data_IF_997502521380
#
_entry.id   IF_997502521380
#
_cell.length_a   1.000
_cell.length_b   1.000
_cell.length_c   1.000
_cell.angle_alpha   90.00
_cell.angle_beta   90.00
_cell.angle_gamma   90.00
#
_symmetry.space_group_name_H-M   'P 1'
#
loop_
_entity.id
_entity.type
_entity.pdbx_description
1 polymer ?
#
# COMPACT_ATOMS: atom_id res chain seq x y z
N UNK A 1 23.27 -10.75 -31.33
CA UNK A 1 21.69 -9.80 -30.60
C UNK A 1 21.73 -10.00 -29.59
N UNK A 2 22.53 -8.59 -28.78
CA UNK A 2 22.38 -8.74 -27.38
C UNK A 2 21.15 -8.05 -26.90
N UNK A 3 20.27 -9.52 -26.41
CA UNK A 3 19.25 -8.40 -25.65
C UNK A 3 18.83 -7.47 -24.73
N UNK A 4 17.96 -6.56 -24.68
CA UNK A 4 18.17 -6.05 -23.93
C UNK A 4 18.23 -6.13 -22.20
N UNK A 5 17.63 -7.67 -22.46
CA UNK A 5 17.66 -8.38 -21.31
C UNK A 5 19.02 -8.28 -20.73
N UNK A 6 20.06 -8.31 -21.22
CA UNK A 6 21.61 -8.80 -20.63
C UNK A 6 22.56 -7.69 -20.49
N UNK A 7 21.53 -6.34 -20.43
CA UNK A 7 22.25 -5.25 -19.65
C UNK A 7 22.42 -5.52 -17.91
N UNK A 8 21.57 -5.40 -17.78
CA UNK A 8 21.85 -5.89 -16.36
C UNK A 8 21.09 -6.88 -15.51
N UNK A 9 21.18 -7.96 -15.97
CA UNK A 9 20.80 -9.31 -15.55
C UNK A 9 21.51 -9.69 -14.25
N UNK A 10 22.77 -9.84 -14.23
CA UNK A 10 23.64 -10.70 -13.08
C UNK A 10 24.38 -9.81 -12.03
N UNK A 11 24.12 -10.60 -10.91
CA UNK A 11 24.56 -10.36 -9.45
C UNK A 11 25.41 -9.41 -8.89
N UNK A 12 26.13 -8.73 -9.68
CA UNK A 12 27.04 -7.35 -9.14
C UNK A 12 25.82 -6.26 -9.65
N UNK A 13 26.05 -5.11 -9.24
CA UNK A 13 25.07 -3.76 -9.34
C UNK A 13 26.01 -3.19 -10.48
N UNK A 14 25.58 -3.03 -11.24
CA UNK A 14 26.60 -2.06 -12.31
C UNK A 14 27.06 -0.90 -12.60
N UNK A 15 28.55 -0.35 -12.43
CA UNK A 15 29.13 0.75 -12.41
C UNK A 15 28.24 1.89 -13.51
N UNK A 16 28.58 3.27 -12.43
CA UNK A 16 28.34 4.34 -12.94
C UNK A 16 28.51 4.24 -14.62
N UNK A 17 29.50 4.23 -15.02
CA UNK A 17 29.92 4.30 -15.88
C UNK A 17 29.48 3.37 -17.10
N UNK A 18 29.29 1.76 -16.75
CA UNK A 18 28.48 1.46 -17.42
C UNK A 18 27.06 1.58 -17.53
N UNK A 19 26.49 1.94 -16.66
CA UNK A 19 24.84 2.39 -17.09
C UNK A 19 24.98 3.59 -17.73
N UNK A 20 26.07 4.81 -17.78
CA UNK A 20 26.36 5.85 -19.18
C UNK A 20 26.64 5.54 -20.57
N UNK A 21 27.20 4.47 -20.45
CA UNK A 21 27.79 3.70 -22.00
C UNK A 21 26.35 2.91 -22.36
N UNK A 22 25.55 2.01 -21.49
CA UNK A 22 24.35 1.79 -21.98
C UNK A 22 23.35 2.93 -22.39
N UNK A 23 23.54 4.08 -21.60
CA UNK A 23 22.65 4.63 -22.00
C UNK A 23 22.39 6.03 -23.28
N UNK A 24 23.86 6.19 -23.24
CA UNK A 24 24.79 6.74 -24.52
C UNK A 24 24.55 5.91 -26.13
N UNK A 25 24.49 4.42 -26.09
CA UNK A 25 24.61 3.64 -26.82
C UNK A 25 22.94 3.55 -27.27
N UNK A 26 22.65 3.42 -26.48
CA UNK A 26 20.05 2.80 -26.68
C UNK A 26 20.30 4.35 -27.56
N UNK A 27 20.24 5.17 -27.31
CA UNK A 27 19.95 6.53 -27.99
C UNK A 27 20.45 6.47 -29.29
N UNK A 28 21.05 5.70 -29.91
CA UNK A 28 21.78 5.84 -31.13
C UNK A 28 21.18 4.25 -31.81
N UNK A 29 20.94 3.27 -31.16
CA UNK A 29 20.12 2.40 -31.52
C UNK A 29 19.44 2.20 -33.40
N UNK A 30 19.95 1.55 -34.18
CA UNK A 30 18.91 1.65 -35.70
C UNK A 30 17.75 1.36 -35.69
N UNK A 31 16.99 1.50 -37.00
CA UNK A 31 15.64 1.51 -37.46
C UNK A 31 15.09 -0.03 -37.17
N UNK A 32 16.56 -1.28 -37.48
CA UNK A 32 16.26 -2.55 -37.76
C UNK A 32 15.98 -2.88 -36.45
N UNK A 33 16.38 -2.41 -35.49
CA UNK A 33 16.64 -3.42 -33.85
C UNK A 33 15.74 -3.19 -32.80
N UNK A 34 14.29 -2.73 -33.12
CA UNK A 34 13.21 -2.52 -31.73
C UNK A 34 11.76 -2.53 -32.13
N UNK A 35 11.27 -3.48 -31.39
CA UNK A 35 9.57 -3.42 -31.67
C UNK A 35 8.94 -1.83 -31.61
N UNK A 36 9.53 -0.85 -31.60
CA UNK A 36 9.07 0.15 -31.26
C UNK A 36 8.69 1.02 -32.10
N UNK A 37 8.08 0.57 -33.49
CA UNK A 37 8.16 0.89 -35.15
C UNK A 37 6.64 2.02 -34.86
N UNK A 38 5.80 1.58 -34.06
CA UNK A 38 4.74 2.13 -33.97
C UNK A 38 5.08 3.43 -33.22
N UNK A 39 5.77 3.89 -32.84
CA UNK A 39 6.08 5.36 -32.17
C UNK A 39 6.84 6.53 -33.00
N UNK A 40 6.82 5.58 -34.33
CA UNK A 40 7.30 6.60 -36.22
C UNK A 40 7.30 7.82 -36.34
N UNK A 41 6.10 8.35 -35.45
CA UNK A 41 5.76 9.36 -35.94
C UNK A 41 6.24 10.42 -34.71
N UNK A 42 7.07 10.21 -33.75
CA UNK A 42 7.71 11.05 -32.62
C UNK A 42 9.43 11.22 -32.89
N UNK A 43 10.06 11.85 -32.58
CA UNK A 43 11.39 11.55 -32.60
C UNK A 43 12.14 10.69 -32.12
N UNK A 44 12.40 9.71 -32.34
CA UNK A 44 13.21 8.31 -32.20
C UNK A 44 13.79 8.44 -31.06
N UNK A 45 14.75 8.84 -31.67
CA UNK A 45 15.99 9.39 -30.08
C UNK A 45 15.28 9.94 -28.69
N UNK A 46 14.95 10.54 -29.00
CA UNK A 46 14.06 11.10 -27.43
C UNK A 46 13.01 9.92 -26.89
N UNK A 47 12.49 8.87 -27.50
CA UNK A 47 11.70 7.68 -27.01
C UNK A 47 12.71 6.81 -26.80
N UNK A 48 13.97 6.47 -27.12
CA UNK A 48 14.83 6.00 -26.72
C UNK A 48 15.95 6.04 -25.85
N UNK A 49 16.06 7.64 -25.30
CA UNK A 49 16.39 7.95 -24.08
C UNK A 49 15.59 8.07 -22.94
N UNK A 50 13.95 8.04 -23.44
CA UNK A 50 13.32 8.41 -22.25
C UNK A 50 12.96 6.58 -21.72
N UNK A 51 13.12 5.41 -22.84
CA UNK A 51 12.85 4.14 -22.57
C UNK A 51 14.22 3.36 -21.55
N UNK A 52 15.42 4.02 -22.17
CA UNK A 52 16.30 3.32 -21.30
C UNK A 52 16.50 3.90 -19.88
N UNK A 53 16.19 5.61 -19.44
CA UNK A 53 16.15 6.22 -18.32
C UNK A 53 15.10 5.16 -17.87
N UNK A 54 13.42 5.09 -18.42
CA UNK A 54 13.19 4.26 -17.22
C UNK A 54 13.39 2.63 -17.08
N UNK A 55 14.07 2.25 -18.17
CA UNK A 55 14.78 0.84 -17.39
C UNK A 55 15.83 1.19 -16.22
N UNK A 56 16.82 1.56 -16.87
CA UNK A 56 17.83 1.97 -15.62
C UNK A 56 16.79 2.19 -14.60
N UNK A 57 16.16 3.05 -14.15
CA UNK A 57 15.61 3.21 -13.18
C UNK A 57 14.40 1.91 -12.25
N UNK A 58 14.68 1.40 -12.87
CA UNK A 58 13.87 -0.71 -12.30
C UNK A 58 14.66 -0.77 -11.09
N UNK A 59 16.03 -0.44 -11.27
CA UNK A 59 16.90 -1.26 -9.94
C UNK A 59 17.38 -0.68 -9.32
N UNK A 60 18.19 -0.61 -8.37
CA UNK A 60 18.35 0.58 -6.94
C UNK A 60 19.60 1.15 -7.47
N UNK A 61 20.53 0.63 -8.19
CA UNK A 61 22.14 1.29 -8.20
C UNK A 61 21.47 1.88 -9.69
N UNK A 62 20.55 1.93 -10.28
CA UNK A 62 20.60 2.97 -11.82
C UNK A 62 19.41 4.36 -10.97
N UNK A 63 18.79 4.02 -10.23
CA UNK A 63 17.89 5.17 -9.87
C UNK A 63 19.08 5.98 -8.79
N UNK A 64 19.99 4.99 -8.24
CA UNK A 64 21.04 5.86 -7.31
C UNK A 64 22.16 6.75 -8.60
N UNK A 65 22.23 6.39 -9.80
CA UNK A 65 22.95 6.89 -10.58
C UNK A 65 21.74 7.94 -11.19
N UNK A 66 20.69 7.92 -11.72
CA UNK A 66 20.03 8.92 -12.22
C UNK A 66 19.74 9.79 -11.05
N UNK A 67 19.86 9.99 -10.01
CA UNK A 67 19.51 11.18 -8.91
C UNK A 67 20.12 11.83 -8.87
N UNK A 68 21.82 10.73 -8.87
CA UNK A 68 23.36 12.04 -8.82
C UNK A 68 23.25 12.59 -10.20
N UNK A 69 22.63 12.45 -11.13
CA UNK A 69 22.79 13.06 -12.62
C UNK A 69 21.19 13.75 -12.73
N UNK A 70 20.44 13.97 -11.46
CA UNK A 70 19.63 15.07 -11.67
C UNK A 70 18.40 14.28 -12.82
N UNK A 71 18.37 12.98 -13.30
CA UNK A 71 17.77 12.60 -14.21
C UNK A 71 16.27 11.42 -13.63
N UNK A 72 16.57 11.07 -12.62
CA UNK A 72 15.44 10.61 -11.61
C UNK A 72 13.86 11.44 -11.83
N UNK A 73 14.14 12.47 -11.78
CA UNK A 73 12.69 13.24 -11.70
C UNK A 73 11.73 13.12 -12.75
N UNK A 74 12.81 12.91 -14.07
CA UNK A 74 12.17 13.00 -15.60
C UNK A 74 11.57 11.28 -15.63
N UNK A 75 11.31 10.27 -14.43
CA UNK A 75 11.08 9.12 -15.19
C UNK A 75 10.23 8.87 -14.92
N UNK A 76 9.14 9.66 -13.91
CA UNK A 76 7.55 9.40 -14.11
C UNK A 76 6.96 9.69 -15.26
N UNK A 77 7.09 11.15 -15.86
CA UNK A 77 6.68 11.56 -16.98
C UNK A 77 7.10 10.84 -18.47
N UNK A 78 8.58 10.28 -18.32
CA UNK A 78 9.09 9.46 -19.52
C UNK A 78 8.09 8.25 -19.46
N UNK A 79 7.85 7.77 -17.84
CA UNK A 79 7.31 6.44 -18.36
C UNK A 79 5.60 6.42 -18.61
N UNK A 80 5.47 7.76 -18.54
CA UNK A 80 3.70 7.97 -18.84
C UNK A 80 3.53 7.89 -20.31
N UNK A 81 4.98 8.71 -20.76
CA UNK A 81 4.93 8.91 -22.21
C UNK A 81 5.03 7.82 -23.58
N UNK A 82 5.53 6.88 -22.59
CA UNK A 82 6.24 5.76 -23.59
C UNK A 82 4.98 4.57 -23.27
N UNK A 83 4.34 4.43 -21.83
CA UNK A 83 2.90 3.52 -21.57
C UNK A 83 2.07 4.20 -22.61
N UNK A 84 1.62 5.39 -22.49
CA UNK A 84 0.57 6.36 -22.99
C UNK A 84 0.57 6.43 -24.94
N UNK A 85 1.56 5.98 -25.37
CA UNK A 85 2.01 5.69 -27.03
C UNK A 85 1.74 4.03 -27.29
N UNK A 86 1.44 3.54 -25.74
CA UNK A 86 1.41 1.96 -26.74
C UNK A 86 0.00 1.79 -26.73
N UNK A 87 -0.08 0.80 -28.23
CA UNK A 87 -1.54 -0.30 -28.66
C UNK A 87 -2.24 -0.44 -27.29
N UNK A 88 -3.44 -1.44 -26.79
CA UNK A 88 -3.86 -1.43 -25.52
C UNK A 88 -3.38 -2.81 -25.42
N UNK A 89 -3.91 -3.47 -26.56
CA UNK A 89 -2.89 -5.40 -26.56
C UNK A 89 -1.77 -5.08 -25.85
N UNK A 90 -0.48 -4.20 -26.02
CA UNK A 90 0.93 -4.24 -26.02
C UNK A 90 0.63 -3.60 -24.18
N UNK A 91 0.05 -3.04 -23.78
CA UNK A 91 -0.25 -2.52 -22.33
C UNK A 91 -0.46 -3.19 -21.36
N UNK A 92 -1.86 -4.19 -21.91
CA UNK A 92 -2.22 -5.10 -21.59
C UNK A 92 -1.51 -6.27 -21.17
N UNK A 93 -0.66 -6.90 -21.97
CA UNK A 93 0.22 -7.65 -21.87
C UNK A 93 1.54 -6.93 -20.84
N UNK A 94 1.36 -5.92 -20.46
CA UNK A 94 3.10 -5.44 -19.54
C UNK A 94 2.14 -5.67 -18.58
N UNK A 95 0.96 -5.08 -18.37
CA UNK A 95 0.01 -5.40 -17.34
C UNK A 95 -0.14 -6.91 -16.53
N UNK A 96 0.09 -7.99 -17.22
CA UNK A 96 -0.19 -9.02 -16.97
C UNK A 96 1.15 -9.64 -16.47
N UNK A 97 2.35 -9.12 -17.39
CA UNK A 97 3.61 -9.78 -17.04
C UNK A 97 4.18 -8.34 -15.85
N UNK A 98 3.80 -8.00 -15.02
CA UNK A 98 4.43 -7.04 -14.09
C UNK A 98 4.33 -7.57 -12.93
N UNK A 99 5.58 -7.16 -12.63
CA UNK A 99 6.34 -7.69 -11.37
C UNK A 99 7.03 -6.60 -10.53
N UNK A 100 7.24 -7.08 -8.56
CA UNK A 100 8.12 -6.30 -7.88
C UNK A 100 9.12 -6.22 -8.57
N UNK A 101 9.99 -4.68 -8.21
CA UNK A 101 11.02 -4.45 -8.30
C UNK A 101 12.19 -4.87 -7.44
N UNK A 102 13.20 -3.91 -7.24
CA UNK A 102 13.51 -3.21 -6.10
C UNK A 102 12.87 -1.99 -5.52
N UNK A 103 13.21 -1.74 -3.99
CA UNK A 103 12.62 -1.04 -2.79
C UNK A 103 10.88 -1.14 -2.91
N UNK A 104 10.48 -2.25 -3.50
CA UNK A 104 8.89 -2.23 -3.63
C UNK A 104 8.33 -1.60 -4.94
N UNK A 105 9.04 -0.96 -5.98
CA UNK A 105 7.94 -1.09 -7.05
C UNK A 105 7.89 -1.53 -8.28
N UNK A 106 6.71 -1.41 -8.57
CA UNK A 106 5.99 -1.70 -9.48
C UNK A 106 7.01 -1.86 -11.21
N UNK A 107 7.25 -3.02 -11.42
CA UNK A 107 7.79 -2.78 -12.84
C UNK A 107 6.90 -3.72 -14.07
N UNK A 108 6.55 -2.76 -14.96
CA UNK A 108 5.89 -2.98 -16.61
C UNK A 108 7.10 -3.85 -17.40
N UNK A 109 6.73 -5.01 -17.90
CA UNK A 109 8.00 -5.57 -18.57
C UNK A 109 7.44 -5.51 -20.22
N UNK A 110 8.17 -4.98 -20.99
CA UNK A 110 7.81 -4.87 -22.47
C UNK A 110 8.29 -6.67 -22.97
N UNK A 111 7.16 -6.86 -23.54
CA UNK A 111 6.89 -8.54 -24.48
C UNK A 111 8.11 -8.52 -25.49
N UNK A 112 8.65 -9.58 -24.92
CA UNK A 112 9.79 -9.96 -26.45
C UNK A 112 11.11 -9.24 -26.25
N UNK A 113 11.16 -8.37 -25.75
CA UNK A 113 12.50 -7.33 -25.57
C UNK A 113 13.37 -7.29 -24.61
N UNK A 114 12.49 -7.57 -23.51
CA UNK A 114 12.91 -7.28 -22.10
C UNK A 114 12.99 -5.62 -21.60
N UNK A 115 12.72 -4.68 -22.18
CA UNK A 115 12.61 -3.25 -21.89
C UNK A 115 11.97 -3.45 -20.49
N UNK A 116 11.98 -2.32 -19.48
CA UNK A 116 11.29 -2.38 -17.86
C UNK A 116 10.87 -1.14 -17.79
N UNK A 117 9.71 -0.45 -17.37
CA UNK A 117 9.24 0.47 -17.24
C UNK A 117 8.61 0.65 -15.49
N UNK A 118 9.02 1.48 -14.99
CA UNK A 118 8.37 1.56 -13.19
C UNK A 118 7.45 2.17 -13.88
N UNK A 119 6.08 1.78 -13.10
CA UNK A 119 5.33 2.17 -12.49
C UNK A 119 5.40 3.37 -11.64
N UNK A 120 5.22 4.74 -12.13
CA UNK A 120 5.08 5.80 -11.41
C UNK A 120 3.31 6.55 -11.44
N UNK A 121 3.57 7.69 -10.42
CA UNK A 121 2.36 8.31 -10.04
C UNK A 121 1.80 8.88 -11.22
N UNK A 122 2.26 9.88 -11.96
CA UNK A 122 1.80 10.03 -13.42
C UNK A 122 0.76 9.09 -14.08
N UNK A 123 0.95 7.74 -14.33
CA UNK A 123 0.64 7.01 -14.52
C UNK A 123 -1.00 6.37 -14.07
N UNK A 124 -0.74 7.29 -12.77
CA UNK A 124 -2.30 7.06 -11.63
C UNK A 124 -3.18 8.34 -11.84
N UNK A 125 -2.69 9.14 -12.62
CA UNK A 125 -3.69 10.40 -12.85
C UNK A 125 -4.98 10.33 -13.96
N UNK A 126 -5.30 11.31 -14.43
CA UNK A 126 -6.27 11.37 -15.37
C UNK A 126 -6.31 11.94 -16.81
N UNK A 127 -4.85 11.92 -17.24
CA UNK A 127 -3.93 11.85 -18.56
C UNK A 127 -3.71 11.27 -19.53
N UNK A 128 -3.78 11.32 -20.76
CA UNK A 128 -3.51 10.58 -21.73
C UNK A 128 -2.31 9.42 -21.49
N UNK A 129 -3.23 8.06 -21.11
CA UNK A 129 -1.79 6.95 -21.19
C UNK A 129 -2.31 6.57 -19.31
N UNK A 130 -3.31 7.32 -18.71
CA UNK A 130 -3.20 6.82 -17.37
C UNK A 130 -3.73 5.27 -17.54
N UNK A 131 -3.31 4.88 -16.60
CA UNK A 131 -4.12 3.32 -16.03
C UNK A 131 -5.79 3.41 -15.74
N UNK A 132 -6.34 2.66 -16.60
CA UNK A 132 -8.29 2.69 -15.96
C UNK A 132 -8.47 1.97 -14.94
N UNK A 133 -9.52 2.08 -14.25
CA UNK A 133 -9.48 0.96 -13.04
C UNK A 133 -9.55 -0.10 -12.77
N UNK A 134 -10.30 -0.73 -14.85
CA UNK A 134 -10.24 -2.17 -15.22
C UNK A 134 -8.26 -2.49 -14.90
N UNK A 135 -7.27 -2.00 -15.43
CA UNK A 135 -5.95 -2.20 -15.84
C UNK A 135 -5.55 -1.82 -14.46
N UNK A 136 -5.91 -0.85 -13.47
CA UNK A 136 -5.52 -0.43 -12.27
C UNK A 136 -5.91 -2.09 -11.38
N UNK A 137 -7.43 -2.65 -11.28
CA UNK A 137 -7.73 -4.32 -10.56
C UNK A 137 -7.17 -5.08 -11.08
N UNK A 138 -6.86 -5.43 -12.28
CA UNK A 138 -5.72 -6.15 -13.00
C UNK A 138 -5.00 -6.63 -12.57
N UNK A 139 -3.82 -5.48 -12.51
CA UNK A 139 -2.42 -4.94 -12.43
C UNK A 139 -2.23 -5.89 -10.42
N UNK A 140 -3.40 -5.24 -9.80
CA UNK A 140 -3.20 -5.54 -8.19
C UNK A 140 -3.83 -6.86 -8.27
N UNK A 141 -4.81 -7.62 -8.58
CA UNK A 141 -5.55 -8.64 -8.34
C UNK A 141 -5.73 -10.00 -8.82
N UNK A 142 -5.44 -9.56 -10.21
CA UNK A 142 -5.74 -10.68 -11.34
C UNK A 142 -4.06 -10.62 -11.84
N UNK A 143 -3.47 -11.52 -12.16
CA UNK A 143 -2.56 -11.91 -12.58
C UNK A 143 -2.69 -13.07 -13.65
N UNK A 144 -3.40 -13.54 -14.69
CA UNK A 144 -3.52 -14.32 -15.42
C UNK A 144 -2.35 -15.58 -15.73
N UNK A 145 -2.60 -17.03 -15.19
CA UNK A 145 -1.38 -17.74 -15.18
C UNK A 145 -0.50 -17.89 -13.84
N UNK A 146 -0.82 -16.95 -12.76
CA UNK A 146 -0.01 -17.11 -11.45
C UNK A 146 -0.62 -16.82 -10.34
N UNK A 147 0.17 -18.20 -9.48
CA UNK A 147 -0.34 -18.74 -8.37
C UNK A 147 -0.79 -17.21 -7.26
N UNK A 148 0.06 -16.34 -7.49
CA UNK A 148 -0.39 -14.86 -6.71
C UNK A 148 -0.45 -14.05 -6.90
N UNK A 149 -1.40 -13.00 -6.54
CA UNK A 149 -1.55 -11.59 -7.05
C UNK A 149 -0.30 -10.71 -6.48
N UNK A 150 -0.06 -9.71 -7.26
CA UNK A 150 1.02 -8.50 -7.17
C UNK A 150 0.98 -7.78 -5.61
N UNK A 151 -0.62 -7.79 -5.07
CA UNK A 151 -0.55 -7.26 -3.75
C UNK A 151 -0.23 -8.35 -2.64
N UNK A 152 -0.45 -9.79 -2.99
CA UNK A 152 0.08 -10.79 -2.09
C UNK A 152 1.82 -10.59 -2.16
N UNK A 153 2.22 -10.59 -3.25
CA UNK A 153 3.77 -10.45 -3.12
C UNK A 153 4.47 -9.21 -2.22
N UNK A 154 3.58 -8.06 -2.37
CA UNK A 154 4.20 -6.86 -2.14
C UNK A 154 3.70 -7.63 -0.48
N UNK A 155 2.97 -7.79 -0.26
CA UNK A 155 2.31 -8.06 1.05
C UNK A 155 3.78 -9.10 2.01
N UNK A 156 3.58 -10.20 1.41
CA UNK A 156 4.88 -11.28 2.02
C UNK A 156 6.61 -10.74 1.77
N UNK A 157 6.52 -9.51 0.80
CA UNK A 157 7.96 -8.81 0.65
C UNK A 157 7.94 -7.79 2.08
N UNK A 158 6.44 -6.62 2.12
CA UNK A 158 6.43 -6.27 3.73
C UNK A 158 6.74 -6.86 5.14
N UNK A 159 6.31 -7.92 4.69
CA UNK A 159 6.53 -8.85 6.12
C UNK A 159 8.37 -9.74 6.19
N UNK A 160 9.06 -9.03 5.24
CA UNK A 160 10.72 -9.76 5.35
C UNK A 160 11.72 -8.85 5.08
N UNK A 161 11.10 -7.69 4.48
CA UNK A 161 12.27 -6.60 4.58
C UNK A 161 12.19 -5.52 5.49
N UNK A 162 13.69 -5.03 5.57
CA UNK A 162 13.33 -3.90 6.65
C UNK A 162 12.61 -2.74 6.62
N UNK A 163 12.60 -1.75 7.56
CA UNK A 163 11.64 -0.53 7.36
C UNK A 163 12.04 0.29 6.65
N UNK A 164 12.70 0.10 5.60
CA UNK A 164 13.54 1.53 4.64
C UNK A 164 12.73 0.52 3.38
N UNK A 165 12.57 -0.38 3.15
CA UNK A 165 11.60 -0.79 1.95
C UNK A 165 9.87 -0.61 2.26
N UNK A 166 9.00 -0.25 1.35
CA UNK A 166 9.09 0.09 0.23
C UNK A 166 10.15 1.56 0.39
N UNK A 167 10.27 1.84 -0.87
CA UNK A 167 11.07 3.25 -0.87
C UNK A 167 9.68 4.23 -1.17
N UNK A 168 10.01 5.51 -0.77
CA UNK A 168 8.69 6.88 -0.35
C UNK A 168 8.20 6.35 -1.80
N UNK A 169 8.70 7.02 -2.72
CA UNK A 169 7.83 7.21 -3.85
C UNK A 169 6.95 5.84 -4.09
N UNK A 170 7.38 4.44 -3.98
CA UNK A 170 6.93 3.17 -4.39
C UNK A 170 5.76 3.00 -2.77
N UNK A 171 5.67 3.83 -2.01
CA UNK A 171 4.87 3.78 -1.19
C UNK A 171 3.80 5.00 -1.69
N UNK A 172 3.76 6.08 -2.03
CA UNK A 172 3.35 7.03 -2.90
C UNK A 172 2.33 6.08 -3.75
N UNK A 173 3.03 5.45 -4.90
CA UNK A 173 2.66 4.63 -6.18
C UNK A 173 1.80 3.77 -5.48
N UNK A 174 1.73 2.80 -4.60
CA UNK A 174 0.84 1.52 -4.10
C UNK A 174 -0.33 2.35 -3.08
N UNK A 175 -0.05 3.69 -2.48
CA UNK A 175 -1.41 4.29 -1.70
C UNK A 175 -1.94 4.78 -2.78
N UNK A 176 -1.67 5.64 -4.24
CA UNK A 176 -2.31 5.83 -4.99
C UNK A 176 -3.03 4.39 -6.28
N UNK A 177 -2.39 3.42 -6.19
CA UNK A 177 -3.36 2.55 -7.01
C UNK A 177 -4.35 1.77 -5.77
N UNK A 178 -4.23 1.70 -4.64
CA UNK A 178 -5.30 1.34 -3.57
C UNK A 178 -6.33 2.05 -3.65
N UNK A 179 -5.92 3.39 -3.27
CA UNK A 179 -7.05 4.28 -3.34
C UNK A 179 -7.97 4.44 -4.47
N UNK A 180 -7.02 4.45 -5.92
CA UNK A 180 -7.90 3.71 -7.18
C UNK A 180 -8.61 2.92 -7.65
N UNK A 181 -8.35 1.72 -7.04
CA UNK A 181 -8.86 0.79 -6.52
C UNK A 181 -10.21 0.32 -6.17
N UNK A 182 -9.98 0.86 -4.73
CA UNK A 182 -10.87 1.02 -3.88
C UNK A 182 -12.50 2.12 -4.48
N UNK A 183 -12.06 3.08 -5.15
CA UNK A 183 -12.48 3.89 -6.30
C UNK A 183 -13.50 5.09 -5.31
N UNK A 184 -13.20 5.51 -3.84
CA UNK A 184 -13.94 6.31 -3.29
C UNK A 184 -15.07 5.28 -2.42
N UNK A 185 -15.05 3.69 -2.68
CA UNK A 185 -16.32 2.15 -2.32
C UNK A 185 -16.18 2.36 -0.72
N UNK A 186 -16.63 1.52 -0.09
CA UNK A 186 -16.70 0.97 1.29
C UNK A 186 -15.49 -0.49 1.09
N UNK A 187 -14.56 -0.52 1.93
CA UNK A 187 -13.47 -1.30 1.89
C UNK A 187 -14.14 -2.74 1.75
N UNK A 188 -14.96 -3.12 1.83
CA UNK A 188 -16.07 -4.31 2.22
C UNK A 188 -16.42 -4.86 0.42
N UNK A 189 -16.23 -3.91 -0.02
CA UNK A 189 -16.72 -3.39 -2.22
C UNK A 189 -15.39 -4.31 -2.54
N UNK A 190 -14.21 -4.01 -2.07
CA UNK A 190 -13.04 -4.66 -2.42
C UNK A 190 -12.61 -5.44 -3.23
N UNK A 191 -12.71 -6.52 -2.34
CA UNK A 191 -13.09 -8.30 -2.68
C UNK A 191 -14.08 -8.49 -1.81
N UNK A 192 -15.10 -9.96 -2.55
CA UNK A 192 -15.49 -11.53 -1.72
C UNK A 192 -14.58 -11.86 -0.95
N UNK A 193 -13.38 -12.17 -1.38
CA UNK A 193 -12.21 -12.71 -1.15
C UNK A 193 -11.52 -12.63 0.74
N UNK A 194 -12.03 -13.20 1.54
CA UNK A 194 -11.08 -12.95 2.99
C UNK A 194 -10.08 -12.68 2.70
N UNK A 195 -9.15 -13.70 2.87
CA UNK A 195 -7.99 -13.80 2.53
C UNK A 195 -7.08 -12.16 1.89
N UNK A 196 -7.79 -12.10 0.50
CA UNK A 196 -7.46 -10.74 -0.24
C UNK A 196 -8.03 -9.29 1.05
N UNK A 197 -8.54 -9.28 1.62
CA UNK A 197 -9.10 -8.63 2.47
C UNK A 197 -8.26 -8.70 4.10
N UNK A 198 -7.66 -9.51 3.96
CA UNK A 198 -6.61 -9.38 5.20
C UNK A 198 -5.40 -9.13 4.49
N UNK A 199 -4.94 -9.56 2.99
CA UNK A 199 -3.51 -8.81 2.56
C UNK A 199 -3.81 -7.37 2.25
N UNK A 200 -4.77 -6.76 2.13
CA UNK A 200 -5.20 -5.30 1.79
C UNK A 200 -4.97 -4.74 2.91
N UNK A 201 -5.04 -5.44 4.05
CA UNK A 201 -5.91 -4.80 5.39
C UNK A 201 -4.01 -4.92 5.62
N UNK A 202 -3.08 -5.59 6.10
CA UNK A 202 -2.35 -5.67 6.17
C UNK A 202 -1.58 -4.87 5.76
N UNK A 203 -1.36 -4.68 4.28
CA UNK A 203 -0.50 -4.02 3.63
C UNK A 203 -0.57 -2.13 3.86
N UNK A 204 -2.03 -1.91 4.36
CA UNK A 204 -2.29 -0.58 4.29
C UNK A 204 -1.98 -0.35 6.01
N UNK A 205 -1.58 -1.45 6.87
CA UNK A 205 -1.35 -0.68 7.92
C UNK A 205 0.23 -1.02 7.97
N UNK A 206 1.02 -1.51 7.58
CA UNK A 206 2.05 -1.82 7.10
C UNK A 206 2.94 -0.27 6.32
N UNK A 207 2.16 -0.15 5.60
CA UNK A 207 2.53 1.20 4.89
C UNK A 207 2.56 2.32 5.66
N UNK A 208 1.52 2.53 6.35
CA UNK A 208 0.60 3.49 7.49
C UNK A 208 1.94 3.55 8.50
N UNK A 209 2.17 2.81 9.11
CA UNK A 209 3.24 2.24 10.26
C UNK A 209 4.97 2.96 9.90
N UNK A 210 5.10 2.23 8.39
CA UNK A 210 6.44 2.88 7.87
C UNK A 210 6.49 4.28 7.29
N UNK A 211 5.14 5.07 6.82
CA UNK A 211 5.89 6.49 6.53
C UNK A 211 5.31 6.97 7.97
N UNK A 212 4.42 6.66 8.16
CA UNK A 212 4.53 7.30 10.08
C UNK A 212 5.72 6.80 10.63
N UNK A 213 6.52 6.12 10.83
CA UNK A 213 7.98 5.79 11.13
C UNK A 213 8.83 7.39 10.31
N UNK A 214 8.80 7.54 9.31
CA UNK A 214 9.76 8.11 8.52
C UNK A 214 9.33 9.61 8.73
N UNK A 215 8.31 10.29 9.35
CA UNK A 215 7.49 11.38 9.79
C UNK A 215 7.13 12.04 8.11
N UNK A 216 6.47 11.44 7.55
CA UNK A 216 5.77 11.78 6.27
C UNK A 216 4.12 11.69 6.52
N UNK A 217 3.91 12.29 7.88
CA UNK A 217 2.60 12.25 7.99
C UNK A 217 1.93 13.60 7.04
N UNK A 218 2.41 14.47 6.10
CA UNK A 218 1.57 15.52 5.51
C UNK A 218 1.51 15.13 3.98
N UNK A 219 2.10 13.67 3.68
CA UNK A 219 2.37 13.13 2.45
C UNK A 219 1.43 12.15 2.36
N UNK A 220 0.84 11.42 3.19
CA UNK A 220 -0.33 9.91 3.42
C UNK A 220 -1.30 10.32 4.46
N UNK A 221 -2.05 9.80 3.83
CA UNK A 221 -3.71 9.92 4.76
C UNK A 221 -3.62 8.78 5.72
N UNK A 222 -2.40 8.93 6.64
CA UNK A 222 -2.54 7.57 7.52
C UNK A 222 -4.02 7.01 8.54
N UNK A 223 -4.05 8.58 8.89
CA UNK A 223 -5.60 8.15 9.71
C UNK A 223 -6.62 6.95 8.57
N UNK A 224 -6.91 7.24 7.30
CA UNK A 224 -7.87 6.84 6.65
C UNK A 224 -6.94 5.44 6.23
N UNK A 225 -6.00 5.15 5.78
CA UNK A 225 -4.97 3.73 5.71
C UNK A 225 -5.02 3.11 6.63
N UNK A 226 -5.35 3.27 7.97
CA UNK A 226 -5.33 2.62 9.13
C UNK A 226 -7.13 2.23 9.34
N UNK A 227 -8.19 2.98 8.91
CA UNK A 227 -9.14 3.15 9.43
C UNK A 227 -9.75 1.76 8.21
N UNK A 228 -9.42 2.10 6.84
CA UNK A 228 -9.31 1.41 5.86
C UNK A 228 -8.58 -0.43 6.18
N UNK A 229 -7.61 -0.27 6.78
CA UNK A 229 -7.42 -1.76 7.15
C UNK A 229 -7.97 -2.02 8.16
N UNK A 230 -8.66 -1.55 9.04
CA UNK A 230 -9.35 -2.01 10.17
C UNK A 230 -10.72 -2.62 9.82
N UNK A 231 -11.51 -1.98 8.61
CA UNK A 231 -12.38 -2.36 7.90
C UNK A 231 -12.14 -3.73 7.40
N UNK A 232 -10.81 -3.93 6.72
CA UNK A 232 -10.65 -4.73 6.17
C UNK A 232 -10.51 -5.93 6.62
N UNK A 233 -9.31 -6.22 8.09
CA UNK A 233 -9.48 -7.20 8.88
C UNK A 233 -10.81 -7.49 9.52
N UNK A 234 -11.76 -6.74 9.97
CA UNK A 234 -13.14 -7.25 10.00
C UNK A 234 -13.81 -8.05 9.55
N UNK A 235 -13.64 -7.69 7.93
CA UNK A 235 -14.26 -7.96 7.25
C UNK A 235 -13.85 -9.40 6.93
N UNK A 236 -12.37 -9.79 7.14
CA UNK A 236 -11.33 -10.95 7.09
C UNK A 236 -11.59 -11.78 8.18
N UNK A 237 -12.26 -11.59 9.24
CA UNK A 237 -12.48 -12.32 10.37
C UNK A 237 -11.86 -12.48 11.36
N UNK A 238 -10.76 -11.39 10.97
CA UNK A 238 -9.60 -11.24 12.47
C UNK A 238 -9.65 -10.31 13.13
N UNK A 239 -10.13 -10.21 14.21
CA UNK A 239 -10.69 -8.83 15.60
C UNK A 239 -8.84 -8.74 16.29
N UNK A 240 -8.62 -9.69 15.95
CA UNK A 240 -7.12 -8.66 16.62
C UNK A 240 -6.15 -8.02 15.79
N UNK A 241 -6.11 -8.40 14.91
CA UNK A 241 -5.45 -7.03 13.77
C UNK A 241 -6.10 -6.52 13.68
N UNK A 242 -7.62 -6.24 13.02
CA UNK A 242 -8.41 -5.15 13.59
C UNK A 242 -8.21 -4.22 14.61
N UNK A 243 -7.73 -4.87 15.63
CA UNK A 243 -7.52 -3.82 17.02
C UNK A 243 -6.58 -3.17 17.14
N UNK A 244 -5.55 -4.20 16.38
CA UNK A 244 -4.27 -3.36 16.68
C UNK A 244 -3.97 -2.29 15.46
N UNK A 245 -4.71 -2.09 14.57
CA UNK A 245 -5.06 -1.19 13.26
C UNK A 245 -5.48 0.18 14.13
N UNK A 246 -6.51 0.02 14.74
CA UNK A 246 -6.98 0.79 16.12
C UNK A 246 -6.81 1.81 16.88
N UNK A 247 -5.48 0.60 17.12
CA UNK A 247 -4.71 0.61 18.43
C UNK A 247 -3.29 1.95 17.91
N UNK A 248 -3.53 1.46 16.54
CA UNK A 248 -2.43 2.48 16.31
C UNK A 248 -2.84 3.63 15.34
N UNK A 249 -3.82 3.32 14.96
CA UNK A 249 -4.54 4.54 14.71
C UNK A 249 -4.66 5.79 15.91
N UNK A 250 -4.92 5.14 17.12
CA UNK A 250 -5.06 5.75 18.50
C UNK A 250 -3.31 6.29 19.22
N UNK A 251 -2.65 5.49 18.80
CA UNK A 251 -1.25 6.02 19.23
C UNK A 251 -0.68 7.24 17.89
N UNK A 252 -1.17 7.10 16.94
CA UNK A 252 -0.92 8.44 16.00
C UNK A 252 -1.72 9.39 16.05
N UNK A 253 -3.00 9.65 17.15
CA UNK A 253 -3.71 10.90 17.49
C UNK A 253 -3.22 11.19 18.90
N UNK A 254 -2.88 10.45 19.64
CA UNK A 254 -2.47 10.76 20.76
C UNK A 254 -0.46 11.48 20.36
N UNK A 255 0.35 11.03 19.42
CA UNK A 255 1.30 11.66 19.64
C UNK A 255 1.36 13.15 19.14
N UNK A 256 -0.13 13.00 18.42
CA UNK A 256 -1.00 15.01 17.82
C UNK A 256 -1.73 15.74 19.10
N UNK A 257 -1.28 14.75 20.17
CA UNK A 257 -2.31 15.72 21.67
C UNK A 257 -3.81 15.74 21.12
N UNK A 258 -4.06 14.70 20.15
CA UNK A 258 -5.66 14.98 19.69
C UNK A 258 -6.09 13.28 20.39
N UNK A 259 -6.36 13.92 21.84
CA UNK A 259 -6.79 13.09 22.85
C UNK A 259 -8.30 12.39 22.54
N UNK A 260 -9.24 13.23 22.05
CA UNK A 260 -10.54 13.03 21.87
C UNK A 260 -10.10 11.21 20.54
N UNK A 261 -10.37 11.95 19.65
CA UNK A 261 -9.93 11.04 18.58
C UNK A 261 -8.72 9.49 18.87
N UNK A 262 -7.81 9.80 19.95
CA UNK A 262 -6.94 8.71 20.30
C UNK A 262 -7.91 7.55 20.93
N UNK A 263 -8.40 8.10 22.43
CA UNK A 263 -9.60 7.59 23.37
C UNK A 263 -10.79 6.89 21.78
N UNK A 264 -11.28 7.34 21.00
CA UNK A 264 -12.62 6.78 20.42
C UNK A 264 -12.12 5.77 19.46
N UNK A 265 -10.45 5.81 18.94
CA UNK A 265 -10.05 4.81 18.52
C UNK A 265 -10.00 3.73 19.59
N UNK A 266 -9.45 3.73 20.46
CA UNK A 266 -9.23 3.06 21.46
C UNK A 266 -10.64 1.92 22.66
N UNK A 267 -11.53 2.88 22.13
CA UNK A 267 -12.68 2.42 22.38
C UNK A 267 -13.42 1.43 21.15
N UNK A 268 -13.44 1.47 19.75
CA UNK A 268 -13.47 0.76 18.53
C UNK A 268 -12.87 -0.72 18.92
N UNK A 269 -11.17 -0.34 19.42
CA UNK A 269 -10.04 -1.53 19.26
C UNK A 269 -11.16 -2.68 20.57
N UNK A 270 -10.95 -1.55 21.84
CA UNK A 270 -11.85 -2.63 23.26
C UNK A 270 -13.15 -3.16 22.73
N UNK A 271 -14.22 -2.69 21.95
CA UNK A 271 -15.47 -3.39 21.54
C UNK A 271 -15.20 -4.10 20.57
N UNK A 272 -14.58 -4.41 19.66
CA UNK A 272 -14.15 -4.96 18.63
C UNK A 272 -13.64 -6.42 19.10
N UNK A 273 -12.80 -6.46 20.18
CA UNK A 273 -11.84 -7.73 21.13
C UNK A 273 -12.96 -8.32 21.76
N UNK A 274 -13.33 -6.95 22.33
CA UNK A 274 -15.01 -8.03 23.26
C UNK A 274 -16.16 -8.83 22.90
N UNK A 275 -16.39 -8.44 21.75
CA UNK A 275 -17.18 -9.47 20.53
C UNK A 275 -16.74 -10.16 20.56
N UNK A 276 -15.58 -10.43 19.71
CA UNK A 276 -14.77 -11.56 19.38
C UNK A 276 -14.41 -12.78 20.49
N UNK A 277 -14.34 -11.94 21.98
CA UNK A 277 -13.84 -13.39 22.89
C UNK A 277 -15.20 -13.44 23.67
N UNK A 278 -16.34 -12.64 23.32
CA UNK A 278 -17.52 -13.40 24.07
C UNK A 278 -17.98 -14.35 22.51
N UNK A 279 -17.61 -14.63 21.23
CA UNK A 279 -17.91 -15.10 20.40
C UNK A 279 -17.25 -16.16 20.40
N UNK A 280 -15.53 -16.30 20.61
CA UNK A 280 -14.93 -17.49 20.56
C UNK A 280 -15.35 -18.19 22.02
N UNK A 281 -15.53 -17.81 22.81
CA UNK A 281 -16.25 -18.09 24.25
C UNK A 281 -17.20 -19.57 23.78
N UNK A 282 -18.17 -18.85 23.33
CA UNK A 282 -19.34 -19.95 22.58
C UNK A 282 -19.06 -20.79 21.72
N UNK A 283 -18.20 -20.79 21.26
CA UNK A 283 -17.37 -22.10 20.28
C UNK A 283 -16.41 -22.85 21.10
N UNK A 284 -15.89 -23.01 21.85
CA UNK A 284 -15.44 -23.51 23.17
C UNK A 284 -13.76 -22.86 22.91
N UNK A 285 -13.44 -22.18 22.23
CA UNK A 285 -11.90 -21.39 21.45
C UNK A 285 -11.69 -20.60 22.79
N UNK A 286 -11.71 -21.55 24.53
CA UNK A 286 -11.74 -20.56 25.36
C UNK A 286 -10.40 -19.77 25.94
N UNK A 287 -8.94 -20.38 25.64
CA UNK A 287 -8.02 -19.78 25.18
C UNK A 287 -7.67 -18.42 24.64
N UNK A 288 -8.36 -18.75 23.38
CA UNK A 288 -8.18 -17.32 22.80
C UNK A 288 -9.42 -16.14 23.18
N UNK A 289 -10.35 -17.02 23.48
CA UNK A 289 -11.20 -15.77 24.03
C UNK A 289 -10.52 -15.31 25.33
N UNK A 290 -9.84 -15.61 26.04
CA UNK A 290 -9.38 -14.84 27.10
C UNK A 290 -8.24 -13.84 26.89
N UNK A 291 -7.37 -14.49 26.07
CA UNK A 291 -6.33 -13.64 25.32
C UNK A 291 -6.94 -12.35 24.97
N UNK A 292 -8.08 -12.30 23.65
CA UNK A 292 -8.84 -11.23 23.37
C UNK A 292 -9.34 -10.17 24.48
N UNK A 293 -9.86 -10.97 25.21
CA UNK A 293 -10.44 -10.57 26.45
C UNK A 293 -9.78 -9.19 27.44
N UNK A 294 -8.12 -10.30 27.63
CA UNK A 294 -7.49 -9.41 27.97
C UNK A 294 -6.80 -7.81 27.78
N UNK A 295 -6.65 -8.37 25.76
CA UNK A 295 -6.71 -7.23 25.03
C UNK A 295 -8.15 -5.77 25.04
N UNK A 296 -8.60 -6.48 25.22
CA UNK A 296 -10.02 -5.49 25.40
C UNK A 296 -9.93 -5.06 26.67
N UNK A 297 -9.88 -5.42 27.66
CA UNK A 297 -9.10 -4.36 28.80
C UNK A 297 -8.09 -3.86 28.91
N UNK A 298 -7.13 -3.68 28.60
CA UNK A 298 -6.33 -2.87 28.01
C UNK A 298 -6.40 -1.80 27.46
N UNK A 299 -7.36 -2.13 26.20
CA UNK A 299 -7.85 -1.39 25.12
C UNK A 299 -9.24 0.22 25.99
N UNK A 300 -9.74 -0.40 27.02
CA UNK A 300 -11.03 0.64 27.89
C UNK A 300 -10.16 0.94 28.98
N UNK A 301 -8.70 0.53 29.35
CA UNK A 301 -8.32 1.00 30.16
C UNK A 301 -7.43 2.70 29.50
N UNK A 302 -6.57 1.80 28.58
CA UNK A 302 -6.57 3.45 27.62
C UNK A 302 -7.28 4.46 26.79
N UNK A 303 -8.30 3.95 26.53
CA UNK A 303 -9.84 4.62 26.46
C UNK A 303 -10.31 5.47 27.35
N UNK A 304 -10.48 5.28 28.77
CA UNK A 304 -10.64 6.31 29.70
C UNK A 304 -9.66 7.02 30.52
N UNK A 305 -8.07 6.70 30.31
CA UNK A 305 -7.12 7.31 30.44
C UNK A 305 -6.79 8.40 29.24
N UNK A 306 -6.95 8.51 28.40
CA UNK A 306 -6.97 9.30 26.83
C UNK A 306 -8.55 10.24 26.94
N UNK A 307 -9.68 9.81 27.22
CA UNK A 307 -10.66 10.61 27.51
C UNK A 307 -10.48 11.42 28.27
N UNK A 308 -10.36 11.60 29.74
CA UNK A 308 -9.87 11.98 31.13
C UNK A 308 -8.62 13.42 30.73
N UNK A 309 -8.12 12.83 30.01
CA UNK A 309 -6.76 14.03 29.02
C UNK A 309 -7.34 15.03 28.41
N UNK A 310 -8.49 14.52 27.28
CA UNK A 310 -9.39 15.34 26.79
C UNK A 310 -10.22 16.38 27.53
N UNK A 311 -10.72 15.84 28.15
CA UNK A 311 -11.87 16.46 29.02
C UNK A 311 -11.02 17.46 30.12
N UNK A 312 -9.90 17.67 30.26
CA UNK A 312 -8.21 18.39 30.75
C UNK A 312 -8.15 19.33 29.49
N UNK A 313 -7.90 18.57 28.18
CA UNK A 313 -7.08 19.81 26.98
C UNK A 313 -8.42 20.71 26.79
N UNK A 314 -9.67 19.77 26.80
CA UNK A 314 -10.74 20.98 25.97
C UNK A 314 -11.44 21.94 26.90
N UNK A 315 -10.67 22.67 27.68
CA UNK A 315 -10.85 23.64 28.84
C UNK A 315 -8.97 24.82 27.95
N UNK A 316 -8.62 24.90 26.79
CA UNK A 316 -7.79 25.35 26.39
C UNK A 316 -7.48 25.53 25.44
N UNK A 317 -8.18 24.83 24.06
CA UNK A 317 -7.90 25.08 22.80
C UNK A 317 -8.96 25.17 21.79
N UNK A 318 -9.83 26.27 21.16
CA UNK A 318 -10.87 26.04 20.17
C UNK A 318 -10.75 24.51 18.72
N UNK A 319 -11.67 24.14 18.73
CA UNK A 319 -11.74 23.03 17.47
C UNK A 319 -11.21 23.87 15.91
N UNK A 320 -10.20 23.46 15.14
CA UNK A 320 -9.92 23.24 14.30
C UNK A 320 -11.25 21.98 13.39
N UNK A 321 -12.37 22.06 12.22
CA UNK A 321 -12.58 20.82 11.62
C UNK A 321 -11.71 20.79 10.55
N UNK A 322 -11.20 19.70 10.72
CA UNK A 322 -10.74 18.93 9.62
C UNK A 322 -11.71 18.06 9.32
N UNK A 323 -12.14 17.81 7.99
CA UNK A 323 -13.04 16.71 7.62
C UNK A 323 -13.08 15.56 7.86
N UNK A 324 -14.98 15.38 8.19
CA UNK A 324 -15.88 14.58 8.76
C UNK A 324 -15.06 13.09 8.42
N UNK A 325 -14.78 12.34 9.15
CA UNK A 325 -13.86 10.58 8.84
C UNK A 325 -15.65 10.10 8.48
N UNK A 326 -15.61 8.76 8.09
CA UNK A 326 -16.85 8.21 8.22
C UNK A 326 -17.29 7.33 9.95
N UNK A 327 -18.58 7.71 10.32
CA UNK A 327 -19.35 6.75 11.17
C UNK A 327 -18.54 5.59 11.59
N UNK A 328 -16.82 5.11 11.70
CA UNK A 328 -16.35 4.17 11.64
C UNK A 328 -17.41 3.21 13.22
N UNK A 329 -18.19 2.21 12.57
CA UNK A 329 -18.85 1.37 13.70
C UNK A 329 -18.60 0.10 13.00
N UNK A 330 -17.54 -0.69 13.82
CA UNK A 330 -16.70 -2.06 13.59
C UNK A 330 -17.36 -2.88 15.50
N UNK A 331 -17.90 -3.81 15.08
CA UNK A 331 -18.72 -4.64 16.05
C UNK A 331 -19.95 -3.98 16.55
N UNK A 332 -20.53 -4.84 17.86
CA UNK A 332 -21.24 -3.69 18.60
C UNK A 332 -20.72 -3.48 19.70
N UNK A 333 -21.59 -2.10 19.95
CA UNK A 333 -20.91 -1.27 21.05
C UNK A 333 -21.08 -2.26 22.39
N UNK A 334 -20.31 -2.71 22.99
CA UNK A 334 -20.23 -2.88 24.30
C UNK A 334 -19.47 -2.21 25.38
N UNK A 335 -20.27 -1.63 26.81
CA UNK A 335 -19.50 -0.93 27.58
C UNK A 335 -18.69 -1.95 28.24
N UNK A 336 -17.43 -1.44 28.91
CA UNK A 336 -17.07 -2.23 29.57
C UNK A 336 -17.29 -3.08 31.04
N UNK A 337 -18.45 -2.50 31.62
CA UNK A 337 -19.11 -3.07 32.37
C UNK A 337 -20.15 -4.32 32.14
N UNK A 338 -20.46 -3.72 31.14
CA UNK A 338 -21.36 -4.67 30.29
C UNK A 338 -20.69 -5.91 29.62
N UNK A 339 -19.50 -5.99 29.64
CA UNK A 339 -18.70 -6.82 28.70
C UNK A 339 -18.07 -8.00 29.93
N UNK A 340 -18.22 -7.13 30.93
CA UNK A 340 -16.86 -7.85 32.60
C UNK A 340 -18.80 -9.05 33.04
N UNK A 341 -19.97 -8.21 32.95
CA UNK A 341 -21.07 -9.04 33.15
C UNK A 341 -21.52 -10.03 32.39
N UNK A 342 -21.30 -9.70 31.19
CA UNK A 342 -21.53 -11.06 30.24
C UNK A 342 -20.65 -11.81 30.55
N UNK A 343 -19.48 -11.19 29.78
CA UNK A 343 -18.04 -12.66 30.38
C UNK A 343 -18.23 -13.08 31.77
N UNK A 344 -18.46 -12.51 33.02
CA UNK A 344 -19.00 -13.37 34.23
C UNK A 344 -20.17 -14.12 34.20
N UNK A 345 -20.99 -14.14 33.32
CA UNK A 345 -22.40 -15.07 32.78
C UNK A 345 -22.00 -15.83 32.12
N UNK A 346 -20.90 -16.32 31.14
CA UNK A 346 -21.13 -17.62 30.36
C UNK A 346 -19.46 -17.99 31.09
N UNK A 347 -18.76 -17.43 31.93
CA UNK A 347 -18.02 -18.43 32.76
C UNK A 347 -18.90 -19.01 33.40
N UNK A 348 -20.18 -18.51 34.36
CA UNK A 348 -20.99 -19.24 34.89
C UNK A 348 -21.30 -20.71 35.03
N UNK A 349 -21.67 -20.65 33.06
CA UNK A 349 -22.11 -21.66 32.46
C UNK A 349 -21.52 -22.83 32.56
N UNK A 350 -20.33 -22.85 32.94
CA UNK A 350 -19.02 -24.10 32.37
C UNK A 350 -18.98 -25.08 33.66
#
# INVERSE_FOLDING_TARGET
MTRITDLFVDADPPTDAAIDAVMSRFAHMGPGDMALDWLANQDKKAILCRAVRSHVATFGAGRDFLERRGLLLQVDQDSADLIGALPARIKETMITLASLGDCGQIVLKFPGIGLRIPLGRTLLGTGEGALTMYEVRQLLMYQEGRSESLLEKFSAGLGRVDAAYPDNEACHVWNDLIERCVDGKPIDQFSNDRTMLGVLAFVLRALAGRVSARGLHHEFPIPRMLTNSAIAYFHADDPKSCAESLIEMGDFHQRRSDFRNAAWANKIAANVLAGAALGLWNVGRYVDADECRQLAYTAYVTERALAAAAGEASATVPPEEEGSSPSLTLGTNISQSEFETLWAERKSRI
#
